data_IF_154641438007
#
_entry.id   IF_154641438007
#
_cell.length_a   1.000
_cell.length_b   1.000
_cell.length_c   1.000
_cell.angle_alpha   90.00
_cell.angle_beta   90.00
_cell.angle_gamma   90.00
#
_symmetry.space_group_name_H-M   'P 1'
#
loop_
_entity.id
_entity.type
_entity.pdbx_description
1 polymer ?
#
# COMPACT_ATOMS: atom_id res chain seq x y z
N UNK A 1 -7.14 -24.28 -7.45
CA UNK A 1 -6.83 -25.86 -7.35
C UNK A 1 -5.81 -26.36 -8.33
N UNK A 2 -4.38 -27.16 -7.80
CA UNK A 2 -3.87 -27.59 -8.83
C UNK A 2 -4.15 -28.68 -9.15
N UNK A 3 -3.88 -28.94 -10.51
CA UNK A 3 -4.50 -30.00 -11.62
C UNK A 3 -4.28 -31.43 -11.05
N UNK A 4 -2.62 -31.42 -10.73
CA UNK A 4 -1.87 -32.55 -10.52
C UNK A 4 -2.37 -32.92 -9.22
N UNK A 5 -3.28 -32.88 -8.26
CA UNK A 5 -3.65 -32.69 -6.91
C UNK A 5 -4.43 -34.25 -6.74
N UNK A 6 -3.63 -35.13 -5.83
CA UNK A 6 -4.22 -36.49 -5.75
C UNK A 6 -5.84 -36.26 -6.09
N UNK A 7 -6.53 -35.31 -5.03
CA UNK A 7 -7.98 -35.53 -4.89
C UNK A 7 -8.98 -34.99 -6.15
N UNK A 8 -8.18 -34.62 -7.49
CA UNK A 8 -8.82 -34.34 -8.14
C UNK A 8 -9.05 -35.50 -9.41
N UNK A 9 -10.44 -35.97 -9.76
CA UNK A 9 -10.89 -36.87 -10.75
C UNK A 9 -10.15 -36.95 -12.20
N UNK A 10 -10.54 -38.03 -12.47
CA UNK A 10 -9.36 -38.59 -13.76
C UNK A 10 -9.85 -37.51 -14.79
N UNK A 11 -11.42 -37.75 -14.71
CA UNK A 11 -12.39 -36.90 -15.80
C UNK A 11 -11.49 -35.62 -16.13
N UNK A 12 -11.72 -35.14 -15.07
CA UNK A 12 -11.70 -33.41 -14.82
C UNK A 12 -10.69 -33.26 -15.72
N UNK A 13 -9.60 -34.59 -15.82
CA UNK A 13 -7.94 -34.09 -16.25
C UNK A 13 -8.08 -34.17 -17.25
N UNK A 14 -8.89 -34.79 -18.24
CA UNK A 14 -8.85 -35.12 -19.44
C UNK A 14 -10.21 -33.96 -20.32
N UNK A 15 -9.40 -33.09 -20.76
CA UNK A 15 -10.23 -31.95 -21.32
C UNK A 15 -9.67 -31.48 -22.79
N UNK A 16 -8.53 -32.52 -23.62
CA UNK A 16 -8.33 -32.42 -25.10
C UNK A 16 -9.59 -32.29 -25.68
N UNK A 17 -10.78 -33.11 -25.78
CA UNK A 17 -11.81 -33.33 -26.26
C UNK A 17 -12.79 -32.34 -25.92
N UNK A 18 -12.90 -31.55 -25.18
CA UNK A 18 -13.76 -30.61 -24.14
C UNK A 18 -13.66 -29.53 -24.95
N UNK A 19 -15.35 -28.73 -25.38
CA UNK A 19 -15.29 -27.65 -26.33
C UNK A 19 -14.74 -26.32 -25.52
N UNK A 20 -14.42 -25.31 -26.09
CA UNK A 20 -14.09 -24.07 -25.59
C UNK A 20 -14.55 -23.45 -24.83
N UNK A 21 -14.85 -22.96 -23.65
CA UNK A 21 -15.58 -22.15 -22.94
C UNK A 21 -16.14 -23.18 -22.02
N UNK A 22 -16.41 -24.50 -22.31
CA UNK A 22 -16.97 -25.52 -21.64
C UNK A 22 -16.63 -25.42 -20.47
N UNK A 23 -17.92 -26.01 -19.42
CA UNK A 23 -17.96 -26.03 -17.65
C UNK A 23 -18.74 -27.32 -17.52
N UNK A 24 -17.67 -28.05 -16.54
CA UNK A 24 -18.49 -29.16 -15.64
C UNK A 24 -18.18 -28.73 -14.26
N UNK A 25 -19.18 -29.54 -13.65
CA UNK A 25 -19.24 -29.22 -11.84
C UNK A 25 -19.09 -30.29 -11.21
N UNK A 26 -18.59 -31.07 -10.24
CA UNK A 26 -18.62 -32.11 -9.31
C UNK A 26 -18.78 -32.31 -8.27
N UNK A 27 -20.03 -32.42 -7.53
CA UNK A 27 -20.29 -32.33 -6.25
C UNK A 27 -19.59 -33.67 -5.70
N UNK A 28 -20.06 -32.87 -4.14
CA UNK A 28 -19.58 -34.11 -2.99
C UNK A 28 -20.92 -34.16 -2.74
N UNK A 29 -21.22 -36.34 -3.10
CA UNK A 29 -22.19 -36.47 -2.39
C UNK A 29 -22.87 -36.05 -1.06
N UNK A 30 -22.05 -36.25 -0.28
CA UNK A 30 -22.60 -35.84 1.23
C UNK A 30 -22.05 -34.61 2.04
N UNK A 31 -21.84 -33.62 1.21
CA UNK A 31 -21.26 -32.43 1.97
C UNK A 31 -21.59 -31.09 1.04
N UNK A 32 -20.38 -30.00 1.62
CA UNK A 32 -20.59 -29.05 0.68
C UNK A 32 -19.65 -28.25 -0.09
N UNK A 33 -19.30 -29.50 -0.82
CA UNK A 33 -18.00 -29.05 -1.69
C UNK A 33 -17.88 -29.73 -3.12
N UNK A 34 -17.77 -28.55 -3.78
CA UNK A 34 -17.95 -28.96 -5.39
C UNK A 34 -16.54 -28.48 -6.07
N UNK A 35 -16.70 -29.12 -6.70
CA UNK A 35 -15.55 -28.59 -7.49
C UNK A 35 -15.82 -28.47 -8.91
N UNK A 36 -15.47 -27.00 -9.59
CA UNK A 36 -15.52 -26.94 -10.91
C UNK A 36 -14.72 -27.02 -12.13
N UNK A 37 -14.83 -26.79 -13.38
CA UNK A 37 -13.52 -27.33 -14.24
C UNK A 37 -14.29 -26.39 -15.43
N UNK A 38 -13.28 -25.10 -15.82
CA UNK A 38 -13.52 -24.61 -16.89
C UNK A 38 -12.56 -24.44 -17.64
N UNK A 39 -13.14 -25.27 -19.13
CA UNK A 39 -11.62 -25.30 -20.14
C UNK A 39 -11.98 -23.73 -21.28
N UNK A 40 -10.87 -23.39 -21.51
CA UNK A 40 -10.24 -21.80 -22.18
C UNK A 40 -9.16 -22.50 -23.46
N UNK A 41 -9.51 -21.99 -24.25
CA UNK A 41 -7.59 -21.71 -25.22
C UNK A 41 -7.23 -19.68 -24.87
N UNK A 42 -6.42 -20.38 -24.37
CA UNK A 42 -5.45 -19.33 -24.06
C UNK A 42 -4.29 -19.03 -25.76
N UNK A 43 -3.04 -17.86 -25.56
CA UNK A 43 -2.49 -18.03 -26.59
C UNK A 43 -1.20 -19.27 -26.58
N UNK A 44 -1.26 -19.84 -25.54
CA UNK A 44 -0.21 -20.85 -24.95
C UNK A 44 -0.60 -22.09 -25.13
N UNK A 45 -2.28 -22.29 -25.31
CA UNK A 45 -2.44 -24.03 -25.20
C UNK A 45 -4.10 -23.66 -24.77
N UNK A 46 -4.55 -25.12 -25.32
CA UNK A 46 -5.96 -25.07 -24.13
C UNK A 46 -5.41 -25.15 -22.89
N UNK A 47 -6.25 -24.55 -21.77
CA UNK A 47 -6.23 -24.66 -20.38
C UNK A 47 -7.46 -25.09 -19.90
N UNK A 48 -7.44 -25.91 -18.60
CA UNK A 48 -8.04 -26.30 -17.47
C UNK A 48 -8.23 -25.44 -16.36
N UNK A 49 -8.76 -24.83 -15.84
CA UNK A 49 -9.09 -24.25 -14.98
C UNK A 49 -9.79 -24.41 -13.72
N UNK A 50 -9.32 -24.92 -12.42
CA UNK A 50 -9.99 -25.41 -11.82
C UNK A 50 -10.30 -24.55 -9.87
N UNK A 51 -11.23 -24.81 -10.02
CA UNK A 51 -11.92 -24.48 -8.77
C UNK A 51 -12.65 -25.02 -8.35
N UNK A 52 -12.34 -25.01 -6.55
CA UNK A 52 -12.82 -25.80 -5.35
C UNK A 52 -13.63 -24.87 -4.45
N UNK A 53 -14.70 -24.77 -4.40
CA UNK A 53 -15.70 -23.90 -3.71
C UNK A 53 -16.42 -24.50 -2.35
N UNK A 54 -16.69 -24.68 -1.13
CA UNK A 54 -17.87 -24.40 -0.38
C UNK A 54 -19.04 -23.81 -0.26
N UNK A 55 -19.02 -22.51 -0.85
CA UNK A 55 -20.14 -22.07 -1.33
C UNK A 55 -21.66 -22.53 -1.82
N UNK A 56 -22.82 -22.57 -0.87
CA UNK A 56 -23.99 -22.86 -1.43
C UNK A 56 -23.67 -22.88 -2.75
N UNK A 57 -24.45 -23.75 -3.92
CA UNK A 57 -24.50 -24.13 -4.91
C UNK A 57 -25.22 -22.56 -5.79
N UNK A 58 -24.54 -21.51 -6.19
CA UNK A 58 -24.94 -20.77 -7.46
C UNK A 58 -24.59 -21.43 -8.20
N UNK A 59 -25.62 -21.98 -8.83
CA UNK A 59 -26.08 -23.00 -10.52
C UNK A 59 -26.34 -21.69 -11.16
N UNK A 60 -25.18 -20.82 -11.92
CA UNK A 60 -25.90 -19.99 -13.05
C UNK A 60 -24.17 -19.86 -13.76
N UNK A 61 -24.68 -19.75 -14.99
CA UNK A 61 -23.28 -18.95 -16.10
C UNK A 61 -23.43 -17.73 -16.09
N UNK A 62 -22.75 -16.79 -16.21
CA UNK A 62 -23.21 -15.59 -16.17
C UNK A 62 -23.05 -15.16 -17.93
N UNK A 63 -23.72 -14.17 -18.41
CA UNK A 63 -23.85 -14.05 -20.25
C UNK A 63 -22.98 -12.59 -20.27
N UNK A 64 -22.53 -11.81 -19.20
CA UNK A 64 -22.37 -10.84 -19.51
C UNK A 64 -20.47 -10.46 -20.13
N UNK A 65 -20.25 -11.65 -20.23
CA UNK A 65 -18.52 -11.24 -20.73
C UNK A 65 -18.32 -12.57 -22.11
N UNK A 66 -19.54 -13.20 -22.64
CA UNK A 66 -19.09 -14.13 -23.85
C UNK A 66 -18.18 -15.27 -23.38
N UNK A 67 -18.06 -15.42 -22.09
CA UNK A 67 -16.94 -16.56 -22.12
C UNK A 67 -17.85 -17.82 -20.95
N UNK A 68 -18.73 -17.60 -20.89
CA UNK A 68 -19.71 -18.56 -20.47
C UNK A 68 -19.51 -19.01 -19.36
N UNK A 69 -18.89 -18.04 -18.31
CA UNK A 69 -18.06 -18.36 -17.19
C UNK A 69 -19.37 -18.87 -15.59
N UNK A 70 -19.04 -19.72 -15.01
CA UNK A 70 -19.77 -20.11 -13.75
C UNK A 70 -19.42 -18.70 -12.85
N UNK A 71 -20.56 -18.22 -12.46
CA UNK A 71 -20.60 -17.40 -11.10
C UNK A 71 -20.09 -16.87 -10.16
N UNK A 72 -19.59 -18.33 -9.97
CA UNK A 72 -17.97 -18.99 -8.90
C UNK A 72 -16.95 -18.23 -9.20
N UNK A 73 -16.87 -18.47 -10.73
CA UNK A 73 -15.31 -17.46 -11.23
C UNK A 73 -15.30 -16.35 -11.54
N UNK A 74 -16.61 -15.67 -11.36
CA UNK A 74 -16.17 -14.17 -11.63
C UNK A 74 -16.40 -13.81 -10.03
N UNK A 75 -17.01 -14.44 -9.01
CA UNK A 75 -16.67 -14.40 -7.59
C UNK A 75 -15.37 -13.86 -7.37
N UNK A 76 -14.93 -14.85 -7.62
CA UNK A 76 -13.48 -15.52 -7.59
C UNK A 76 -12.26 -14.20 -8.20
N UNK A 77 -12.62 -14.15 -9.33
CA UNK A 77 -12.28 -13.15 -10.26
C UNK A 77 -12.33 -11.24 -9.62
N UNK A 78 -13.54 -11.18 -8.94
CA UNK A 78 -13.79 -10.18 -8.02
C UNK A 78 -12.92 -10.21 -6.57
N UNK A 79 -12.25 -11.05 -6.31
CA UNK A 79 -12.59 -11.34 -4.32
C UNK A 79 -10.60 -11.08 -4.30
N UNK A 80 -10.11 -12.42 -5.26
CA UNK A 80 -8.83 -12.94 -5.54
C UNK A 80 -7.93 -11.62 -5.43
N UNK A 81 -8.17 -10.34 -6.08
CA UNK A 81 -7.51 -9.53 -5.99
C UNK A 81 -6.70 -8.37 -4.67
N UNK A 82 -7.76 -8.75 -3.52
CA UNK A 82 -7.99 -7.85 -2.21
C UNK A 82 -6.35 -7.56 -1.70
N UNK A 83 -5.74 -8.76 -1.74
CA UNK A 83 -4.00 -8.72 -1.03
C UNK A 83 -3.19 -8.01 -2.14
N UNK A 84 -3.26 -8.46 -3.40
CA UNK A 84 -2.67 -7.58 -4.82
C UNK A 84 -2.69 -6.27 -4.45
N UNK A 85 -3.60 -5.87 -4.37
CA UNK A 85 -4.34 -4.52 -4.20
C UNK A 85 -4.03 -3.71 -3.02
N UNK A 86 -3.52 -4.61 -1.92
CA UNK A 86 -2.80 -4.02 -0.61
C UNK A 86 -1.58 -4.13 -1.37
N UNK A 87 -0.62 -4.74 -1.79
CA UNK A 87 0.76 -4.61 -2.30
C UNK A 87 1.12 -3.86 -3.23
N UNK A 88 0.39 -3.69 -3.99
CA UNK A 88 0.48 -2.60 -5.44
C UNK A 88 0.16 -1.26 -4.19
N UNK A 89 -0.49 -0.67 -3.62
CA UNK A 89 -0.50 0.39 -2.82
C UNK A 89 0.50 0.86 -1.28
N UNK A 90 1.09 -0.73 -0.96
CA UNK A 90 2.51 -0.42 -0.02
C UNK A 90 3.75 -0.32 -0.54
N UNK A 91 3.83 -0.66 -2.34
CA UNK A 91 4.94 -0.15 -3.06
C UNK A 91 5.20 1.22 -3.85
N UNK A 92 3.97 1.91 -4.00
CA UNK A 92 3.74 2.82 -5.08
C UNK A 92 4.67 3.80 -3.45
N UNK A 93 4.50 3.99 -2.27
CA UNK A 93 5.09 4.50 -1.21
C UNK A 93 5.71 3.76 -0.23
N UNK A 94 7.10 2.66 -0.61
CA UNK A 94 7.27 2.03 0.53
C UNK A 94 8.64 2.50 1.40
N UNK A 95 8.42 2.19 2.64
CA UNK A 95 9.50 2.70 3.30
C UNK A 95 10.58 2.10 3.60
N UNK A 96 10.67 1.21 2.20
CA UNK A 96 11.65 -0.01 2.64
C UNK A 96 13.39 0.67 2.14
N UNK A 97 14.39 0.38 2.58
CA UNK A 97 15.59 0.80 2.27
C UNK A 97 16.90 -0.82 2.05
N UNK A 98 17.71 -0.46 1.25
CA UNK A 98 18.53 -1.03 0.85
C UNK A 98 19.34 -1.41 2.67
N UNK A 99 18.99 -2.66 2.78
CA UNK A 99 19.77 -3.30 4.35
C UNK A 99 20.16 -4.76 4.23
N UNK A 100 21.24 -4.82 4.62
CA UNK A 100 21.90 -6.07 4.94
C UNK A 100 21.05 -7.05 6.09
N UNK A 101 20.11 -6.08 6.90
CA UNK A 101 19.83 -6.83 7.59
C UNK A 101 18.49 -7.55 7.98
N UNK A 102 17.63 -8.35 7.22
CA UNK A 102 16.47 -9.21 7.59
C UNK A 102 15.39 -8.22 8.08
N UNK A 103 15.42 -8.07 9.77
CA UNK A 103 14.33 -7.41 10.44
C UNK A 103 14.01 -6.06 10.06
N UNK A 104 14.96 -5.28 8.92
CA UNK A 104 14.79 -3.61 8.83
C UNK A 104 13.41 -3.54 7.48
N UNK A 105 13.66 -4.69 6.68
CA UNK A 105 13.21 -5.50 5.74
C UNK A 105 11.37 -5.52 6.43
N UNK A 106 11.32 -6.68 7.60
CA UNK A 106 10.52 -6.81 8.45
C UNK A 106 9.34 -5.55 9.20
N UNK A 107 10.04 -4.72 9.33
CA UNK A 107 10.03 -3.31 9.78
C UNK A 107 9.40 -2.57 8.99
N UNK A 108 10.07 -2.00 7.49
CA UNK A 108 9.04 -1.15 6.59
C UNK A 108 7.94 -1.77 5.99
N UNK A 109 7.84 -3.44 6.19
CA UNK A 109 6.71 -3.83 5.88
C UNK A 109 5.52 -3.98 7.18
N UNK A 110 5.94 -3.69 8.39
CA UNK A 110 5.12 -3.44 9.11
C UNK A 110 4.64 -1.58 9.32
N UNK A 111 5.32 -1.24 8.80
CA UNK A 111 5.31 0.35 8.80
C UNK A 111 3.95 1.14 7.68
N UNK A 112 4.74 -0.35 6.26
CA UNK A 112 4.21 -0.13 5.00
C UNK A 112 2.67 -0.63 5.36
N UNK A 113 2.00 -1.58 5.96
CA UNK A 113 1.24 -2.20 6.44
C UNK A 113 0.39 -1.17 7.09
N UNK A 114 0.96 -0.47 8.35
CA UNK A 114 0.29 -0.03 9.03
C UNK A 114 -0.38 1.51 8.63
N UNK A 115 0.28 1.89 8.06
CA UNK A 115 0.02 3.60 6.93
C UNK A 115 -1.35 2.66 5.64
N UNK A 116 -1.46 1.80 5.03
CA UNK A 116 -2.21 1.83 3.97
C UNK A 116 -3.20 1.17 5.04
N UNK A 117 -3.54 0.25 6.15
CA UNK A 117 -4.43 0.34 7.31
C UNK A 117 -5.32 1.56 8.21
N UNK A 118 -4.52 2.32 8.59
CA UNK A 118 -4.96 3.62 9.18
C UNK A 118 -5.38 4.72 8.21
N UNK A 119 -5.31 4.07 6.63
CA UNK A 119 -5.48 5.01 5.81
C UNK A 119 -6.54 4.90 5.42
N UNK A 120 -7.04 3.88 5.49
CA UNK A 120 -8.50 2.82 5.14
C UNK A 120 -9.05 3.19 6.10
N UNK A 121 -9.14 3.37 7.27
CA UNK A 121 -10.01 3.25 8.31
C UNK A 121 -10.02 4.59 8.64
N UNK A 122 -9.46 5.75 8.23
CA UNK A 122 -9.72 7.00 8.08
C UNK A 122 -10.83 7.17 6.96
N UNK A 123 -10.40 7.20 5.96
CA UNK A 123 -11.32 7.04 5.04
C UNK A 123 -12.59 6.73 5.14
N UNK A 124 -12.77 5.32 5.73
CA UNK A 124 -14.16 4.51 6.12
C UNK A 124 -15.13 5.86 7.03
N UNK A 125 -14.45 6.38 8.00
CA UNK A 125 -14.60 7.11 9.22
C UNK A 125 -14.74 8.52 8.76
N UNK A 126 -14.68 8.83 7.53
CA UNK A 126 -14.82 10.24 6.96
C UNK A 126 -16.40 10.06 5.66
N UNK A 127 -16.42 8.72 5.62
CA UNK A 127 -17.47 8.62 4.26
C UNK A 127 -16.74 8.71 3.16
N UNK A 128 -15.22 8.47 2.65
CA UNK A 128 -14.61 8.47 1.53
C UNK A 128 -14.44 7.25 0.89
N UNK A 129 -14.26 7.22 -0.22
CA UNK A 129 -14.12 6.09 -0.74
C UNK A 129 -12.64 5.71 -0.68
N UNK A 130 -11.76 4.34 0.30
CA UNK A 130 -10.38 4.13 0.18
C UNK A 130 -9.69 4.30 -0.78
N UNK A 131 -10.12 3.80 -2.12
CA UNK A 131 -9.62 3.97 -3.23
C UNK A 131 -9.09 5.57 -3.76
N UNK A 132 -9.97 6.17 -3.64
CA UNK A 132 -9.98 7.28 -4.01
C UNK A 132 -9.22 8.52 -3.48
N UNK A 133 -8.94 7.69 -1.89
CA UNK A 133 -8.02 8.79 -0.80
C UNK A 133 -6.54 8.71 -1.72
N UNK A 134 -5.69 9.71 -2.10
CA UNK A 134 -4.38 10.50 -1.71
C UNK A 134 -3.56 9.89 -0.80
N UNK A 135 -3.04 9.02 -1.29
CA UNK A 135 -1.81 7.95 -0.19
C UNK A 135 -0.83 8.84 0.07
N UNK A 136 -0.68 9.22 -0.76
CA UNK A 136 0.73 10.57 -0.33
C UNK A 136 0.44 11.27 0.49
N UNK A 137 -0.64 12.19 0.30
CA UNK A 137 -1.14 13.44 1.10
C UNK A 137 -1.43 12.79 2.92
N UNK A 138 -1.95 11.78 2.45
CA UNK A 138 -2.43 11.30 4.14
C UNK A 138 -1.57 10.36 4.67
N UNK A 139 -0.31 9.76 3.93
CA UNK A 139 0.87 9.51 4.87
C UNK A 139 1.91 10.42 5.02
N UNK A 140 1.92 11.88 4.21
CA UNK A 140 2.55 12.64 4.52
C UNK A 140 2.05 13.89 6.13
N UNK A 141 1.05 13.47 5.85
CA UNK A 141 -0.08 14.55 7.19
C UNK A 141 0.61 13.36 8.57
N UNK A 142 0.60 12.63 8.40
CA UNK A 142 0.76 11.41 9.31
C UNK A 142 1.86 11.31 10.23
N UNK A 143 3.07 11.14 8.99
CA UNK A 143 4.30 11.71 9.33
C UNK A 143 5.01 13.06 9.95
N UNK A 144 4.07 14.15 9.31
CA UNK A 144 3.91 15.62 10.32
C UNK A 144 3.42 15.43 11.72
N UNK A 145 2.18 14.75 11.79
CA UNK A 145 2.15 14.56 13.40
C UNK A 145 2.77 14.06 14.18
N UNK A 146 3.55 12.96 13.84
CA UNK A 146 4.62 12.39 14.50
C UNK A 146 5.58 13.13 14.23
N UNK A 147 6.39 14.00 13.53
CA UNK A 147 8.01 14.22 13.29
C UNK A 147 7.83 16.04 14.42
N UNK A 148 6.63 16.55 13.56
CA UNK A 148 6.22 18.02 14.94
C UNK A 148 6.93 18.13 15.88
N UNK A 149 6.47 17.24 17.15
CA UNK A 149 6.54 17.31 18.58
C UNK A 149 7.71 17.19 18.48
N UNK A 150 8.50 16.01 17.93
CA UNK A 150 9.82 16.05 18.22
C UNK A 150 11.13 17.20 17.74
N UNK A 151 11.01 17.89 16.23
CA UNK A 151 11.19 19.03 15.60
C UNK A 151 10.91 20.28 16.25
N UNK A 152 10.32 20.26 17.34
CA UNK A 152 9.58 21.28 18.62
C UNK A 152 10.50 21.36 19.92
N UNK A 153 10.72 19.97 20.18
CA UNK A 153 11.46 19.69 21.51
C UNK A 153 13.13 19.47 20.73
N UNK A 154 13.45 20.08 20.00
CA UNK A 154 14.78 20.06 19.22
C UNK A 154 15.76 21.59 19.85
N UNK A 155 16.45 21.04 20.31
CA UNK A 155 17.33 22.35 20.87
C UNK A 155 18.19 22.70 19.62
N UNK A 156 17.79 24.13 19.40
CA UNK A 156 18.32 25.15 18.39
C UNK A 156 19.96 25.75 18.42
N UNK A 157 20.48 25.73 19.54
CA UNK A 157 21.59 26.56 19.84
C UNK A 157 22.71 26.40 19.01
N UNK A 158 23.15 25.16 18.07
CA UNK A 158 24.50 24.50 17.62
C UNK A 158 23.68 24.58 16.29
N UNK A 159 22.46 24.39 16.05
CA UNK A 159 21.84 24.13 14.29
C UNK A 159 22.03 25.32 13.91
N UNK A 160 22.65 24.64 12.15
CA UNK A 160 22.61 25.88 11.55
C UNK A 160 22.03 26.97 11.06
N UNK A 161 21.92 27.84 10.82
CA UNK A 161 20.39 28.83 10.21
C UNK A 161 19.63 28.44 9.61
N UNK A 162 19.97 27.58 8.52
CA UNK A 162 19.43 27.34 7.20
C UNK A 162 18.30 26.05 7.70
N UNK A 163 18.72 25.36 9.02
CA UNK A 163 17.80 24.23 9.77
C UNK A 163 17.24 25.34 10.58
N UNK A 164 17.22 26.13 11.24
CA UNK A 164 16.41 26.80 12.40
C UNK A 164 15.43 27.49 11.67
N UNK A 165 15.56 28.04 10.27
CA UNK A 165 14.50 28.66 9.35
C UNK A 165 13.66 27.91 8.54
N UNK A 166 14.01 26.59 8.36
CA UNK A 166 13.51 25.62 8.13
C UNK A 166 12.22 24.42 9.18
N UNK A 167 13.10 24.64 10.31
CA UNK A 167 12.31 24.29 11.84
C UNK A 167 11.15 25.46 11.73
N UNK A 168 11.51 26.84 12.40
CA UNK A 168 10.34 28.42 12.30
C UNK A 168 9.35 27.68 10.84
N UNK A 169 9.23 27.52 9.51
CA UNK A 169 8.41 27.01 8.75
C UNK A 169 7.28 25.89 9.05
N UNK A 170 8.33 24.92 9.69
CA UNK A 170 7.51 23.88 9.48
C UNK A 170 6.49 23.63 10.91
N UNK A 171 7.04 24.55 11.96
CA UNK A 171 6.43 24.44 13.13
C UNK A 171 5.02 25.42 12.88
N UNK A 172 5.58 26.40 12.00
CA UNK A 172 4.36 28.13 12.34
C UNK A 172 4.57 28.13 13.31
N UNK A 173 5.72 29.46 13.05
CA UNK A 173 5.75 30.82 13.85
C UNK A 173 4.68 31.21 14.35
N UNK A 174 3.31 30.32 15.48
CA UNK A 174 2.93 31.26 16.00
C UNK A 174 3.40 31.99 16.92
N UNK A 175 4.35 33.29 16.11
CA UNK A 175 4.79 34.84 16.83
C UNK A 175 2.93 35.46 16.43
N UNK A 176 2.30 34.79 17.27
CA UNK A 176 1.25 35.83 18.39
C UNK A 176 2.58 37.49 18.64
N UNK A 177 2.15 38.26 18.27
CA UNK A 177 2.28 39.89 18.22
C UNK A 177 1.87 39.75 19.35
N UNK A 178 2.65 38.78 20.30
CA UNK A 178 3.08 40.52 22.16
C UNK A 178 3.19 41.78 21.19
N UNK A 179 2.77 42.69 21.49
CA UNK A 179 2.64 44.05 21.43
C UNK A 179 3.71 44.42 22.09
N UNK A 180 5.15 44.15 22.55
CA UNK A 180 6.29 45.16 22.95
C UNK A 180 6.41 46.39 22.49
N UNK A 181 5.58 47.52 23.06
CA UNK A 181 6.25 48.74 23.36
C UNK A 181 6.91 48.88 24.05
N UNK A 182 8.26 48.71 22.49
CA UNK A 182 9.80 49.55 23.06
C UNK A 182 10.15 50.49 21.48
N UNK A 183 10.45 52.03 21.92
CA UNK A 183 11.14 52.23 22.35
C UNK A 183 12.85 52.37 21.44
N UNK A 184 12.52 53.98 21.27
CA UNK A 184 13.42 54.23 20.01
C UNK A 184 14.76 54.12 20.59
N UNK A 185 16.08 53.32 20.39
CA UNK A 185 17.43 53.25 20.80
C UNK A 185 18.28 52.60 20.00
N UNK A 186 19.66 53.03 20.05
CA UNK A 186 20.32 52.78 18.81
C UNK A 186 20.96 51.53 18.70
N UNK A 187 21.32 51.18 17.35
CA UNK A 187 22.12 49.99 17.12
C UNK A 187 23.18 49.95 17.05
N UNK A 188 23.92 48.25 18.34
CA UNK A 188 25.02 48.17 18.08
C UNK A 188 25.42 46.41 18.02
N UNK A 189 25.95 45.95 17.51
CA UNK A 189 27.02 44.84 16.88
C UNK A 189 26.65 43.97 17.59
N UNK A 190 26.15 42.56 16.53
CA UNK A 190 26.83 41.46 16.87
C UNK A 190 26.53 40.65 15.45
N UNK A 191 26.84 41.30 14.30
CA UNK A 191 27.25 39.87 13.07
C UNK A 191 28.61 39.39 13.48
N UNK A 192 28.59 37.74 14.04
CA UNK A 192 29.33 36.80 13.67
C UNK A 192 29.26 36.57 12.37
N UNK A 193 30.04 37.52 11.48
CA UNK A 193 30.28 36.60 10.01
C UNK A 193 31.34 35.65 9.44
N UNK A 194 30.50 34.32 9.50
CA UNK A 194 32.04 33.62 8.75
C UNK A 194 32.20 34.04 7.53
N UNK A 195 32.89 34.47 7.21
CA UNK A 195 33.49 35.27 5.50
C UNK A 195 32.78 34.51 4.46
N UNK A 196 32.41 34.68 3.51
CA UNK A 196 31.48 34.28 2.59
C UNK A 196 32.37 33.65 1.62
N UNK A 197 34.17 34.28 1.71
CA UNK A 197 34.69 33.68 0.84
C UNK A 197 36.03 32.52 1.25
N UNK A 198 35.46 31.89 2.85
CA UNK A 198 36.66 31.53 2.97
C UNK A 198 35.93 30.13 3.34
N UNK A 199 36.57 28.65 2.96
CA UNK A 199 36.50 27.75 2.43
C UNK A 199 36.42 27.05 4.05
N UNK A 200 35.59 26.10 4.31
CA UNK A 200 35.43 25.60 5.57
C UNK A 200 37.13 24.30 5.32
N UNK A 201 37.76 24.74 6.13
CA UNK A 201 38.86 23.68 6.40
C UNK A 201 38.31 22.21 6.24
N UNK A 202 38.41 21.46 5.40
CA UNK A 202 38.17 20.19 5.52
C UNK A 202 39.18 19.26 6.05
N UNK A 203 39.07 18.65 7.94
CA UNK A 203 39.98 17.70 8.57
C UNK A 203 39.70 16.86 7.64
N UNK A 204 40.81 15.89 7.31
CA UNK A 204 40.91 14.39 6.78
C UNK A 204 41.71 13.93 7.71
N UNK A 205 41.65 13.08 8.48
CA UNK A 205 42.08 12.36 8.91
C UNK A 205 41.61 10.64 9.06
#
# INVERSE_FOLDING_TARGET
>A
MQMNRKGVPAEMKDFKNRENLSSEVYWQKDGPLSLSSYVVNTATGKKNVLMLSTLKQILGTTKDDSHNKLTLYKLYDFTKGGTDIVHQRMAFHTSKTKSRRWTMVALAYMIDTARVNSSTIYALNKNVDPVKQKSFEHGFEFVMQLVKPHIARRNQTCLPMVVKQKIGLIIGDNCQNDQSDADDGPAFGESRRRCTLSKSSSWKG
#
